data_IF_932767113608
#
_entry.id   IF_932767113608
#
_cell.length_a   1.000
_cell.length_b   1.000
_cell.length_c   1.000
_cell.angle_alpha   90.00
_cell.angle_beta   90.00
_cell.angle_gamma   90.00
#
_symmetry.space_group_name_H-M   'P 1'
#
loop_
_entity.id
_entity.type
_entity.pdbx_description
1 polymer ?
#
# COMPACT_ATOMS: atom_id res chain seq x y z
N UNK A 1 -20.12 -13.28 -28.88
CA UNK A 1 -19.94 -13.19 -28.90
C UNK A 1 -18.87 -13.73 -28.18
N UNK A 2 -18.71 -13.13 -28.86
CA UNK A 2 -17.82 -13.28 -28.36
C UNK A 2 -18.09 -13.44 -27.35
N UNK A 3 -17.41 -13.44 -27.31
CA UNK A 3 -17.40 -13.47 -26.75
C UNK A 3 -16.79 -13.30 -25.65
N UNK A 4 -16.91 -13.34 -24.92
CA UNK A 4 -15.96 -13.43 -24.80
C UNK A 4 -15.67 -13.94 -24.80
N UNK A 5 -16.08 -14.67 -24.54
CA UNK A 5 -15.26 -15.15 -24.95
C UNK A 5 -13.35 -14.73 -24.27
N UNK A 6 -13.27 -14.17 -24.04
CA UNK A 6 -12.30 -13.15 -23.70
C UNK A 6 -11.66 -14.16 -22.36
N UNK A 7 -10.19 -14.02 -22.89
CA UNK A 7 -9.47 -14.78 -21.88
C UNK A 7 -8.55 -13.11 -21.03
N UNK A 8 -8.91 -12.43 -20.46
CA UNK A 8 -8.30 -11.23 -19.67
C UNK A 8 -7.19 -11.88 -18.83
N UNK A 9 -5.86 -10.94 -19.34
CA UNK A 9 -4.58 -10.93 -18.90
C UNK A 9 -5.22 -9.96 -17.37
N UNK A 10 -4.03 -10.15 -16.65
CA UNK A 10 -3.59 -9.19 -15.17
C UNK A 10 -3.54 -7.85 -15.96
N UNK A 11 -2.62 -7.37 -17.37
CA UNK A 11 -2.40 -6.26 -17.68
C UNK A 11 -3.69 -5.55 -18.25
N UNK A 12 -4.67 -6.02 -18.18
CA UNK A 12 -5.90 -5.60 -19.28
C UNK A 12 -6.94 -5.32 -17.81
N UNK A 13 -6.97 -6.06 -16.74
CA UNK A 13 -7.99 -5.87 -16.10
C UNK A 13 -7.59 -4.58 -15.45
N UNK A 14 -8.79 -3.19 -14.97
CA UNK A 14 -8.93 -2.57 -14.69
C UNK A 14 -8.70 -2.73 -12.79
N UNK A 15 -7.98 -1.92 -12.04
CA UNK A 15 -7.80 -1.73 -10.94
C UNK A 15 -8.84 -1.48 -10.12
N UNK A 16 -9.44 -1.93 -8.77
CA UNK A 16 -10.30 -1.37 -8.27
C UNK A 16 -9.91 0.00 -7.33
N UNK A 17 -8.88 0.63 -7.23
CA UNK A 17 -8.37 1.12 -6.43
C UNK A 17 -6.74 1.92 -7.16
N UNK A 18 -6.44 3.49 -7.33
CA UNK A 18 -5.43 4.30 -8.06
C UNK A 18 -4.91 4.06 -6.70
N UNK A 19 -3.27 3.99 -6.59
CA UNK A 19 -2.61 4.90 -5.67
C UNK A 19 -2.57 5.93 -6.32
N UNK A 20 -1.90 6.55 -4.98
CA UNK A 20 -1.65 8.03 -4.81
C UNK A 20 -0.62 7.83 -3.68
N UNK A 21 0.65 8.97 -3.54
CA UNK A 21 1.50 8.90 -2.24
C UNK A 21 1.02 10.16 -1.88
N UNK A 22 0.91 10.13 -0.49
CA UNK A 22 0.46 11.33 0.23
C UNK A 22 1.49 12.29 -0.02
N UNK A 23 1.04 13.64 -0.09
CA UNK A 23 2.29 14.74 -0.22
C UNK A 23 2.29 15.84 0.67
N UNK A 24 3.24 15.80 1.53
CA UNK A 24 3.23 17.34 2.60
C UNK A 24 2.56 18.50 1.50
N UNK A 25 2.97 19.15 2.61
CA UNK A 25 2.48 20.52 2.56
C UNK A 25 3.77 21.12 1.61
N UNK A 26 4.85 20.52 1.51
CA UNK A 26 6.32 20.77 1.11
C UNK A 26 6.33 20.57 -0.29
N UNK A 27 5.76 19.40 -0.77
CA UNK A 27 5.57 18.68 -1.79
C UNK A 27 6.45 17.65 -2.07
N UNK A 28 6.67 17.52 -0.67
CA UNK A 28 7.42 16.30 -0.39
C UNK A 28 6.25 14.92 -0.40
N UNK A 29 6.83 13.22 -0.93
CA UNK A 29 5.76 12.33 -0.93
C UNK A 29 7.03 11.36 -0.18
N UNK A 30 6.79 11.23 1.06
CA UNK A 30 7.68 10.33 1.81
C UNK A 30 7.96 9.00 1.31
N UNK A 31 6.08 8.21 0.93
CA UNK A 31 6.30 6.71 0.89
C UNK A 31 7.05 6.25 -0.49
N UNK A 32 6.71 7.98 -1.23
CA UNK A 32 7.76 7.49 -2.42
C UNK A 32 8.97 7.80 -2.59
N UNK A 33 9.76 8.09 -1.79
CA UNK A 33 11.22 8.85 -1.16
C UNK A 33 11.28 7.43 0.09
N UNK A 34 10.96 6.70 0.57
CA UNK A 34 10.86 5.62 1.28
C UNK A 34 11.46 4.64 0.01
N UNK A 35 10.55 4.25 -0.76
CA UNK A 35 10.91 3.54 -1.65
C UNK A 35 12.02 3.36 -2.26
N UNK A 36 12.06 4.78 -2.75
CA UNK A 36 13.28 4.85 -3.95
C UNK A 36 14.87 4.62 -2.55
N UNK A 37 14.75 4.53 -1.93
CA UNK A 37 15.88 4.14 -1.11
C UNK A 37 16.18 2.46 -0.79
N UNK A 38 15.41 1.98 -1.13
CA UNK A 38 14.89 0.73 -0.77
C UNK A 38 15.88 -0.23 -1.84
N UNK A 39 16.53 -1.38 -1.67
CA UNK A 39 17.12 -2.33 -2.67
C UNK A 39 15.82 -2.61 -3.65
N UNK A 40 16.34 -2.31 -4.87
CA UNK A 40 15.73 -2.81 -6.37
C UNK A 40 15.18 -3.80 -6.26
N UNK A 41 15.04 -4.96 -5.37
CA UNK A 41 14.43 -6.52 -5.12
C UNK A 41 12.97 -5.97 -4.07
N UNK A 42 13.76 -5.30 -2.72
CA UNK A 42 12.46 -4.99 -2.15
C UNK A 42 11.26 -4.49 -2.91
N UNK A 43 11.96 -3.50 -3.57
CA UNK A 43 11.06 -2.08 -3.99
C UNK A 43 9.94 -3.08 -4.80
N UNK A 44 10.52 -3.77 -5.53
CA UNK A 44 9.81 -4.70 -6.41
C UNK A 44 8.59 -5.85 -5.98
N UNK A 45 9.03 -6.42 -4.29
CA UNK A 45 8.07 -7.03 -4.15
C UNK A 45 7.31 -6.02 -3.44
N UNK A 46 7.08 -5.28 -2.64
CA UNK A 46 6.21 -4.16 -2.27
C UNK A 46 5.47 -3.55 -2.98
N UNK A 47 6.09 -3.42 -4.58
CA UNK A 47 5.01 -2.81 -5.59
C UNK A 47 4.27 -3.87 -6.46
N UNK A 48 4.73 -5.06 -6.14
CA UNK A 48 3.73 -6.54 -6.41
C UNK A 48 2.75 -6.52 -5.36
N UNK A 49 2.17 -6.27 -3.93
CA UNK A 49 1.55 -6.92 -2.86
C UNK A 49 0.76 -5.15 -3.27
N UNK A 50 1.08 -4.22 -3.33
CA UNK A 50 0.44 -2.85 -3.58
C UNK A 50 -0.77 -3.07 -4.77
N UNK A 51 -0.14 -3.61 -5.98
CA UNK A 51 -0.75 -3.77 -7.02
C UNK A 51 -1.64 -5.30 -6.93
N UNK A 52 -1.37 -6.26 -5.88
CA UNK A 52 -2.46 -6.91 -5.47
C UNK A 52 -3.80 -6.42 -4.42
N UNK A 53 -3.47 -5.45 -3.93
CA UNK A 53 -4.89 -4.63 -3.10
C UNK A 53 -5.82 -3.92 -4.31
N UNK A 54 -4.60 -3.10 -5.11
CA UNK A 54 -5.33 -2.48 -6.26
C UNK A 54 -6.42 -3.12 -7.06
N UNK A 55 -5.98 -4.73 -7.49
CA UNK A 55 -6.66 -5.29 -7.85
C UNK A 55 -8.05 -5.84 -7.29
N UNK A 56 -7.63 -6.26 -6.19
CA UNK A 56 -8.61 -7.25 -5.45
C UNK A 56 -9.45 -6.61 -4.37
N UNK A 57 -9.46 -5.23 -3.97
CA UNK A 57 -10.00 -4.45 -2.81
C UNK A 57 -11.31 -4.79 -2.55
N UNK A 58 -11.81 -4.81 -1.51
CA UNK A 58 -11.47 -5.13 -0.41
C UNK A 58 -10.84 -6.29 -0.28
N UNK A 59 -9.65 -6.26 0.47
CA UNK A 59 -9.17 -7.84 0.80
C UNK A 59 -8.39 -7.37 1.84
N UNK A 60 -8.14 -8.55 2.52
CA UNK A 60 -7.73 -9.04 4.27
C UNK A 60 -6.75 -9.83 4.04
N UNK A 61 -6.54 -10.24 5.28
CA UNK A 61 -5.55 -11.28 5.82
C UNK A 61 -5.24 -12.27 4.73
N UNK A 62 -4.00 -12.93 4.78
CA UNK A 62 -2.90 -12.18 4.81
C UNK A 62 -2.18 -10.95 4.46
N UNK A 63 -2.58 -10.13 3.71
CA UNK A 63 -2.13 -9.14 2.76
C UNK A 63 -2.39 -7.78 3.40
N UNK A 64 -3.82 -8.01 4.19
CA UNK A 64 -3.86 -6.44 4.44
C UNK A 64 -4.68 -6.63 5.74
N UNK A 65 -4.45 -6.09 6.96
CA UNK A 65 -4.37 -5.76 7.65
C UNK A 65 -5.18 -4.58 8.35
N UNK A 66 -6.39 -4.30 8.90
CA UNK A 66 -6.93 -3.18 9.73
C UNK A 66 -6.44 -2.87 10.48
N UNK A 67 -5.65 -1.44 11.28
CA UNK A 67 -5.25 -1.52 12.06
C UNK A 67 -5.86 -0.22 12.83
N UNK A 68 -7.16 0.55 11.81
CA UNK A 68 -7.80 1.49 12.87
C UNK A 68 -8.89 2.04 12.00
N UNK A 69 -10.15 2.50 12.31
CA UNK A 69 -10.62 3.46 11.38
C UNK A 69 -9.93 4.19 9.99
N UNK A 70 -10.59 3.40 9.16
CA UNK A 70 -9.99 3.84 8.01
C UNK A 70 -8.53 3.99 7.70
N UNK A 71 -8.49 2.96 8.18
CA UNK A 71 -6.50 2.65 8.09
C UNK A 71 -6.27 1.59 8.07
N UNK A 72 -5.13 0.90 6.77
CA UNK A 72 -5.41 -0.56 6.73
C UNK A 72 -3.46 -0.14 6.94
N UNK A 73 -2.66 -1.40 6.78
CA UNK A 73 -1.64 -2.27 6.20
C UNK A 73 -1.08 -3.14 5.27
N UNK A 74 -0.95 -2.75 4.40
CA UNK A 74 -0.20 -4.04 3.32
C UNK A 74 0.75 -4.35 3.89
N UNK A 75 0.80 -5.80 3.95
CA UNK A 75 1.84 -6.83 4.75
C UNK A 75 2.88 -7.65 4.03
N UNK A 76 3.80 -7.06 3.41
CA UNK A 76 5.17 -7.40 2.16
C UNK A 76 6.01 -8.39 3.40
N UNK A 77 6.32 -9.41 2.48
CA UNK A 77 7.30 -10.37 3.18
C UNK A 77 8.78 -10.28 2.24
N UNK A 78 9.64 -9.32 2.74
CA UNK A 78 10.76 -9.53 2.22
C UNK A 78 11.86 -10.56 1.99
N UNK A 79 11.72 -11.40 2.67
CA UNK A 79 12.35 -13.07 2.50
C UNK A 79 12.87 -12.85 4.22
N UNK A 80 14.33 -11.56 4.05
CA UNK A 80 14.72 -12.00 5.23
C UNK A 80 14.20 -10.98 6.27
N UNK A 81 13.47 -10.25 6.01
CA UNK A 81 12.55 -9.04 6.62
C UNK A 81 10.91 -8.90 6.45
N UNK A 82 10.62 -7.94 6.64
CA UNK A 82 9.06 -7.44 6.36
C UNK A 82 8.86 -6.06 6.47
N UNK A 83 8.11 -5.58 5.38
CA UNK A 83 7.77 -4.32 5.33
C UNK A 83 6.09 -4.34 5.69
N UNK A 84 6.38 -2.65 5.73
CA UNK A 84 4.32 -2.19 6.15
C UNK A 84 4.49 -1.33 5.31
N UNK A 85 3.40 -1.10 4.76
CA UNK A 85 2.59 0.27 4.08
C UNK A 85 1.69 0.36 4.93
N UNK A 86 1.25 1.44 5.21
CA UNK A 86 -0.04 1.91 5.83
C UNK A 86 -0.88 2.80 5.01
N UNK A 87 -1.95 2.93 4.77
CA UNK A 87 -2.81 3.41 3.73
C UNK A 87 -4.40 3.89 4.35
N UNK A 88 -5.00 4.81 3.41
CA UNK A 88 -6.08 4.76 3.61
C UNK A 88 -6.93 4.93 2.44
N UNK A 89 -8.49 4.80 2.16
CA UNK A 89 -9.12 4.60 1.15
C UNK A 89 -10.29 6.08 0.82
N UNK A 90 -9.70 7.28 -0.21
CA UNK A 90 -10.27 8.08 -0.48
C UNK A 90 -10.87 7.75 -1.69
N UNK A 91 -12.39 7.64 -1.74
CA UNK A 91 -13.25 7.90 -2.99
C UNK A 91 -12.40 6.31 -3.82
N UNK A 92 -11.78 6.63 -4.93
CA UNK A 92 -10.78 5.41 -5.96
C UNK A 92 -9.79 5.12 -5.19
N UNK A 93 -9.21 5.90 -4.84
CA UNK A 93 -7.73 6.27 -4.16
C UNK A 93 -7.28 5.05 -2.99
N UNK A 94 -5.99 4.21 -3.47
CA UNK A 94 -5.66 4.17 -2.23
C UNK A 94 -4.04 5.14 -1.86
N UNK A 95 -4.55 5.65 -0.76
CA UNK A 95 -3.38 6.70 -0.49
C UNK A 95 -2.48 6.11 0.45
N UNK A 96 -1.15 5.91 -0.11
CA UNK A 96 0.05 5.42 0.74
C UNK A 96 0.40 6.35 2.01
N UNK A 97 0.18 6.13 2.89
CA UNK A 97 0.61 7.33 4.28
C UNK A 97 1.82 7.16 4.61
N UNK A 98 2.62 5.95 5.02
CA UNK A 98 3.84 5.67 5.49
C UNK A 98 4.45 4.41 5.35
N UNK A 99 5.94 4.20 4.84
CA UNK A 99 5.85 2.96 4.80
C UNK A 99 7.26 2.83 5.98
N UNK A 100 7.27 1.45 6.02
CA UNK A 100 8.49 1.53 7.17
C UNK A 100 9.17 -0.19 6.80
N UNK A 101 9.95 -0.86 7.49
CA UNK A 101 10.63 -2.17 7.89
C UNK A 101 10.73 -2.65 9.26
N UNK A 102 9.73 -3.87 9.34
CA UNK A 102 8.91 -4.06 10.51
C UNK A 102 9.92 -4.91 11.23
N UNK A 103 10.49 -4.78 12.78
CA UNK A 103 10.93 -4.99 13.23
C UNK A 103 10.61 -5.95 14.54
N UNK A 104 9.20 -5.21 14.71
CA UNK A 104 8.45 -5.91 15.73
C UNK A 104 7.03 -6.40 15.84
N UNK A 105 6.50 -7.47 16.24
CA UNK A 105 5.44 -8.03 16.33
C UNK A 105 4.06 -7.16 16.24
N UNK A 106 4.28 -5.90 16.57
CA UNK A 106 3.42 -4.84 16.22
C UNK A 106 3.89 -3.87 15.43
N UNK A 107 3.00 -3.34 15.04
CA UNK A 107 3.01 -1.68 14.50
C UNK A 107 3.33 -0.72 15.40
N UNK A 108 4.50 -0.35 15.20
CA UNK A 108 4.92 0.62 16.26
C UNK A 108 4.20 1.96 16.59
N UNK A 109 4.16 2.39 17.48
CA UNK A 109 3.24 3.87 17.96
C UNK A 109 3.67 4.73 17.58
N UNK A 110 4.90 5.38 17.20
CA UNK A 110 5.54 5.86 15.98
C UNK A 110 4.87 5.79 14.97
N UNK A 111 5.18 4.91 14.23
CA UNK A 111 4.22 4.44 12.80
C UNK A 111 2.92 4.75 12.70
N UNK A 112 2.07 4.77 13.32
CA UNK A 112 0.83 4.45 13.66
C UNK A 112 0.44 6.35 13.53
N UNK A 113 1.44 6.73 14.85
CA UNK A 113 0.83 8.12 14.40
C UNK A 113 1.32 9.45 13.45
N UNK A 114 2.28 8.92 13.09
CA UNK A 114 2.75 9.26 11.44
C UNK A 114 1.74 8.97 10.47
N UNK A 115 1.28 7.62 10.30
CA UNK A 115 0.50 7.78 9.27
C UNK A 115 -0.90 8.26 9.91
N UNK A 116 -2.04 8.57 10.89
CA UNK A 116 -2.37 9.31 11.33
C UNK A 116 -2.77 10.90 10.94
N UNK A 117 -1.79 10.94 11.75
CA UNK A 117 -1.06 13.01 11.08
C UNK A 117 -1.93 12.88 9.78
N UNK A 118 -0.97 11.87 8.96
CA UNK A 118 -0.80 12.05 7.59
C UNK A 118 -2.28 12.25 7.06
N UNK A 119 -3.35 11.21 7.55
CA UNK A 119 -4.67 10.90 7.29
C UNK A 119 -5.57 11.88 7.19
N UNK A 120 -5.26 12.29 8.49
CA UNK A 120 -6.17 13.60 9.10
C UNK A 120 -5.88 15.08 8.08
N UNK A 121 -4.78 14.67 6.91
CA UNK A 121 -4.84 16.15 6.54
C UNK A 121 -4.99 16.10 5.37
N UNK A 122 -5.50 14.71 4.74
CA UNK A 122 -6.18 14.05 3.72
C UNK A 122 -7.80 15.31 3.29
#
# INVERSE_FOLDING_TARGET
MHLFRYTTSMTDIAPVLNVRFFRTEAGNEPVREWLTDLPREHRRLIGTDIKTVQLGWPIGMPVVRKLDKDLWEVRIDLGDTNARVLFTVVGSDMVLLHGFIKKSQKTPASDMATAKQRKARL
#
